data_IF_993597791683
#
_entry.id   IF_993597791683
#
_cell.length_a   1.000
_cell.length_b   1.000
_cell.length_c   1.000
_cell.angle_alpha   90.00
_cell.angle_beta   90.00
_cell.angle_gamma   90.00
#
_symmetry.space_group_name_H-M   'P 1'
#
loop_
_entity.id
_entity.type
_entity.pdbx_description
1 polymer ?
#
# COMPACT_ATOMS: atom_id res chain seq x y z
N UNK A 1 -23.22 34.53 38.94
CA UNK A 1 -23.65 33.49 37.36
C UNK A 1 -22.61 33.42 36.70
N UNK A 2 -22.25 34.15 36.47
CA UNK A 2 -21.31 33.93 34.90
C UNK A 2 -19.84 33.04 35.25
N UNK A 3 -19.64 33.00 36.31
CA UNK A 3 -18.29 32.12 36.53
C UNK A 3 -18.60 30.56 36.51
N UNK A 4 -19.50 30.04 36.11
CA UNK A 4 -20.14 28.56 36.08
C UNK A 4 -20.32 27.71 34.89
N UNK A 5 -20.42 28.87 33.88
CA UNK A 5 -20.89 28.73 32.83
C UNK A 5 -19.44 28.74 31.83
N UNK A 6 -18.53 29.53 32.43
CA UNK A 6 -17.16 29.64 31.62
C UNK A 6 -16.35 28.12 32.11
N UNK A 7 -16.88 27.52 33.59
CA UNK A 7 -15.76 26.18 34.00
C UNK A 7 -16.99 25.13 33.02
N UNK A 8 -18.16 25.42 32.52
CA UNK A 8 -18.75 24.41 31.65
C UNK A 8 -18.31 24.28 30.67
N UNK A 9 -18.34 25.20 29.75
CA UNK A 9 -17.37 25.29 28.51
C UNK A 9 -16.16 25.12 28.45
N UNK A 10 -15.01 25.21 29.71
CA UNK A 10 -14.00 24.88 29.58
C UNK A 10 -13.69 23.65 29.68
N UNK A 11 -14.92 23.21 30.48
CA UNK A 11 -14.65 21.04 30.48
C UNK A 11 -15.42 20.53 29.42
N UNK A 12 -16.21 21.21 28.26
CA UNK A 12 -16.34 20.74 27.30
C UNK A 12 -15.31 20.68 26.29
N UNK A 13 -14.77 22.06 26.41
CA UNK A 13 -13.59 21.84 25.28
C UNK A 13 -12.45 21.00 25.07
N UNK A 14 -11.99 20.43 26.78
CA UNK A 14 -11.57 19.89 26.63
C UNK A 14 -11.45 17.94 26.26
N UNK A 15 -12.64 17.77 25.86
CA UNK A 15 -13.29 17.02 25.74
C UNK A 15 -13.21 16.33 23.90
N UNK A 16 -13.53 17.18 23.52
CA UNK A 16 -12.55 17.45 22.02
C UNK A 16 -11.46 16.83 21.57
N UNK A 17 -11.01 15.24 22.45
CA UNK A 17 -10.26 14.60 21.76
C UNK A 17 -9.97 14.15 20.38
N UNK A 18 -8.92 15.45 19.67
CA UNK A 18 -8.93 15.06 17.74
C UNK A 18 -8.32 13.49 17.87
N UNK A 19 -9.11 12.96 16.97
CA UNK A 19 -8.25 11.70 16.66
C UNK A 19 -7.87 12.29 15.22
N UNK A 20 -6.55 11.96 15.43
CA UNK A 20 -5.53 11.65 14.18
C UNK A 20 -5.32 10.27 13.66
N UNK A 21 -4.97 10.59 12.43
CA UNK A 21 -3.82 9.47 11.83
C UNK A 21 -3.63 9.87 10.63
N UNK A 22 -2.10 9.16 10.66
CA UNK A 22 -0.99 9.89 9.95
C UNK A 22 -0.30 8.31 9.33
N UNK A 23 0.40 8.70 8.27
CA UNK A 23 1.33 7.79 7.47
C UNK A 23 1.98 8.21 6.19
N UNK A 24 2.90 7.70 5.83
CA UNK A 24 4.13 8.60 4.86
C UNK A 24 2.91 8.64 3.70
N UNK A 25 2.76 9.83 3.12
CA UNK A 25 1.61 9.99 1.21
C UNK A 25 2.30 9.18 0.16
N UNK A 26 3.97 8.06 0.14
CA UNK A 26 4.26 8.31 -0.87
C UNK A 26 5.68 7.13 -0.06
N UNK A 27 5.37 6.46 -0.29
CA UNK A 27 6.76 5.18 -0.39
C UNK A 27 7.17 4.42 -1.78
N UNK A 28 8.22 4.71 -1.90
CA UNK A 28 9.09 4.68 -3.26
C UNK A 28 10.02 3.49 -2.82
N UNK A 29 9.74 1.88 -3.14
CA UNK A 29 10.70 0.84 -3.13
C UNK A 29 11.10 -0.13 -4.38
N UNK A 30 12.30 -1.03 -4.47
CA UNK A 30 12.54 -2.03 -5.69
C UNK A 30 11.49 -3.29 -5.31
N UNK A 31 11.25 -3.94 -6.63
CA UNK A 31 10.97 -4.88 -6.38
C UNK A 31 11.82 -5.99 -5.85
N UNK A 32 11.19 -6.77 -5.40
CA UNK A 32 12.09 -8.05 -4.31
C UNK A 32 12.52 -7.72 -2.79
N UNK A 33 12.61 -6.30 -2.80
CA UNK A 33 12.71 -5.73 -1.57
C UNK A 33 11.38 -5.63 -0.49
N UNK A 34 11.66 -5.38 0.62
CA UNK A 34 10.29 -5.45 1.84
C UNK A 34 10.30 -4.30 1.78
N UNK A 35 8.89 -3.39 2.72
CA UNK A 35 8.44 -2.69 2.81
C UNK A 35 7.55 -2.95 4.05
N UNK A 36 7.89 -1.33 4.97
CA UNK A 36 6.87 -1.20 6.11
C UNK A 36 6.29 0.11 6.19
N UNK A 37 4.92 -0.23 6.20
CA UNK A 37 3.89 0.74 6.46
C UNK A 37 3.22 1.47 7.48
N UNK A 38 3.87 2.20 8.39
CA UNK A 38 3.30 2.82 9.73
C UNK A 38 2.54 4.04 9.63
N UNK A 39 1.38 3.25 10.70
CA UNK A 39 0.20 4.75 10.71
C UNK A 39 0.51 5.00 12.46
N UNK A 40 0.21 6.09 12.41
CA UNK A 40 0.85 6.54 13.86
C UNK A 40 -0.80 7.18 14.39
N UNK A 41 -1.16 7.03 15.61
CA UNK A 41 -2.32 8.26 15.31
C UNK A 41 -1.94 8.68 17.23
N UNK A 42 -2.31 9.52 17.56
CA UNK A 42 -2.62 10.51 18.63
C UNK A 42 -3.64 10.20 20.05
N UNK A 43 -3.91 8.83 19.63
CA UNK A 43 -5.03 8.11 20.83
C UNK A 43 -4.82 8.16 21.46
N UNK A 44 -5.36 8.91 22.76
CA UNK A 44 -4.82 8.33 24.44
C UNK A 44 -5.20 7.19 24.88
N UNK A 45 -4.79 6.20 25.83
CA UNK A 45 -4.90 5.17 26.05
C UNK A 45 -6.26 4.77 26.63
N UNK A 46 -7.04 6.06 26.99
CA UNK A 46 -8.11 5.80 27.31
C UNK A 46 -9.53 5.83 26.27
N UNK A 47 -9.09 5.53 25.21
CA UNK A 47 -9.89 5.48 24.04
C UNK A 47 -9.64 4.48 23.36
N UNK A 48 -10.89 3.25 23.02
CA UNK A 48 -11.22 2.35 22.53
C UNK A 48 -11.50 2.98 21.15
N UNK A 49 -10.71 2.30 20.14
CA UNK A 49 -10.63 2.18 18.50
C UNK A 49 -11.01 1.19 17.59
N UNK A 50 -11.49 1.08 16.43
CA UNK A 50 -11.44 0.09 15.64
C UNK A 50 -10.56 0.94 14.55
N UNK A 51 -9.47 -0.07 13.88
CA UNK A 51 -8.50 0.58 12.74
C UNK A 51 -8.68 -0.65 11.75
N UNK A 52 -8.76 -0.23 10.91
CA UNK A 52 -9.30 -0.94 9.48
C UNK A 52 -8.11 -0.10 8.11
N UNK A 53 -7.18 -1.48 7.85
CA UNK A 53 -6.23 -0.92 6.29
C UNK A 53 -7.25 -1.87 5.53
N UNK A 54 -7.28 -1.12 4.16
CA UNK A 54 -7.33 -1.37 3.10
C UNK A 54 -6.29 -1.10 1.96
N UNK A 55 -6.28 -2.04 0.77
CA UNK A 55 -5.32 -2.00 -0.44
C UNK A 55 -6.11 -1.99 -1.54
N UNK A 56 -6.02 -0.86 -2.48
CA UNK A 56 -6.83 -1.09 -3.57
C UNK A 56 -8.59 -1.02 -3.03
N UNK A 57 -8.94 -0.78 -2.13
CA UNK A 57 -10.49 -0.79 -1.49
C UNK A 57 -10.92 -2.24 -0.88
N UNK A 58 -9.78 -3.15 -1.00
CA UNK A 58 -9.95 -4.66 -0.12
C UNK A 58 -9.13 -4.60 0.73
N UNK A 59 -9.93 -4.58 1.88
CA UNK A 59 -9.71 -5.07 3.44
C UNK A 59 -8.73 -5.65 3.57
N UNK A 60 -7.49 -5.39 4.74
CA UNK A 60 -6.16 -6.61 4.39
C UNK A 60 -5.57 -6.45 5.56
N UNK A 61 -6.21 -5.69 6.86
CA UNK A 61 -5.68 -5.65 8.23
C UNK A 61 -7.12 -5.04 8.48
N UNK A 62 -7.43 -5.69 10.00
CA UNK A 62 -8.04 -4.77 10.85
C UNK A 62 -7.89 -5.07 12.70
N UNK A 63 -7.83 -4.08 13.72
CA UNK A 63 -7.66 -4.36 15.07
C UNK A 63 -7.77 -3.10 15.50
N UNK A 64 -7.87 -3.07 16.79
CA UNK A 64 -8.29 -2.11 18.44
C UNK A 64 -6.93 -2.01 18.65
N UNK A 65 -7.23 -1.15 19.44
CA UNK A 65 -5.86 -0.99 20.44
C UNK A 65 -4.63 -1.97 21.18
N UNK A 66 -5.73 -3.49 21.28
CA UNK A 66 -5.01 -4.32 21.87
C UNK A 66 -4.49 -5.35 21.01
N UNK A 67 -5.38 -5.68 19.27
CA UNK A 67 -5.10 -6.60 18.80
C UNK A 67 -5.06 -5.98 17.11
N UNK A 68 -4.36 -6.41 16.70
CA UNK A 68 -4.04 -5.96 15.15
C UNK A 68 -3.79 -6.99 14.40
N UNK A 69 -4.19 -7.58 14.02
CA UNK A 69 -3.89 -8.19 12.65
C UNK A 69 -4.46 -8.55 11.14
N UNK A 70 -4.13 -9.53 10.20
CA UNK A 70 -4.21 -8.96 9.01
C UNK A 70 -5.72 -9.87 8.74
N UNK A 71 -6.53 -9.49 7.33
CA UNK A 71 -7.67 -9.49 7.14
C UNK A 71 -7.55 -11.00 6.22
N UNK A 72 -7.90 -11.53 5.78
CA UNK A 72 -7.71 -12.98 4.80
C UNK A 72 -9.15 -13.17 3.75
N UNK A 73 -8.49 -13.10 2.78
CA UNK A 73 -7.23 -13.10 1.54
C UNK A 73 -7.18 -12.12 1.29
N UNK A 74 -5.77 -12.25 1.95
CA UNK A 74 -5.35 -10.63 0.76
C UNK A 74 -4.13 -10.58 -0.31
N UNK A 75 -4.71 -9.34 -1.07
CA UNK A 75 -3.62 -9.96 -2.45
C UNK A 75 -2.07 -10.05 -2.24
N UNK A 76 -1.09 -10.32 -1.17
CA UNK A 76 0.12 -10.44 -0.68
C UNK A 76 -0.04 -11.70 -0.30
N UNK A 77 -0.66 -12.53 0.40
CA UNK A 77 -0.69 -14.09 0.84
C UNK A 77 0.33 -13.96 1.72
N UNK A 78 1.07 -14.98 2.44
CA UNK A 78 1.95 -15.12 2.91
C UNK A 78 3.06 -14.21 2.81
N UNK A 79 3.14 -13.15 1.82
CA UNK A 79 4.10 -11.82 2.09
C UNK A 79 3.24 -10.46 3.07
N UNK A 80 2.23 -10.83 3.21
CA UNK A 80 2.31 -9.64 4.36
C UNK A 80 2.34 -10.27 5.96
N UNK A 81 2.94 -9.94 6.31
CA UNK A 81 3.37 -10.66 7.62
C UNK A 81 2.66 -9.90 8.61
N UNK A 82 2.05 -10.57 9.59
CA UNK A 82 1.16 -10.83 11.02
C UNK A 82 1.79 -9.10 11.35
N UNK A 83 0.59 -7.86 10.44
CA UNK A 83 0.73 -6.37 11.80
C UNK A 83 1.04 -6.65 12.76
N UNK A 84 2.08 -5.63 13.03
CA UNK A 84 2.51 -5.39 14.22
C UNK A 84 1.94 -3.93 15.29
N UNK A 85 1.57 -4.65 16.44
CA UNK A 85 1.35 -3.44 17.37
C UNK A 85 1.93 -2.46 18.28
N UNK A 86 2.92 -1.80 17.67
CA UNK A 86 3.67 -0.93 19.02
C UNK A 86 2.59 0.14 20.07
N UNK A 87 1.92 -0.55 21.48
CA UNK A 87 1.21 0.12 21.98
C UNK A 87 1.81 1.68 22.38
N UNK A 88 2.94 1.39 23.34
CA UNK A 88 3.59 2.56 23.66
C UNK A 88 3.58 3.68 22.92
N UNK A 89 3.91 3.48 21.63
CA UNK A 89 4.47 4.18 20.75
C UNK A 89 2.96 5.03 19.60
N UNK A 90 2.03 4.00 19.87
CA UNK A 90 0.63 4.55 18.72
C UNK A 90 0.77 4.12 17.48
N UNK A 91 1.86 2.84 17.32
CA UNK A 91 2.14 2.59 15.81
C UNK A 91 1.90 1.08 15.69
N UNK A 92 0.88 1.43 14.15
CA UNK A 92 0.40 0.40 13.54
C UNK A 92 1.34 0.13 12.31
N UNK A 93 2.33 -1.13 12.28
CA UNK A 93 2.68 -1.25 11.32
C UNK A 93 2.55 -2.69 10.07
N UNK A 94 2.24 -2.72 9.20
CA UNK A 94 1.93 -3.80 8.02
C UNK A 94 3.40 -3.54 7.21
N UNK A 95 4.01 -4.73 7.09
CA UNK A 95 5.15 -5.31 6.61
C UNK A 95 4.82 -6.28 5.84
N UNK A 96 5.32 -6.03 4.74
CA UNK A 96 5.38 -6.86 2.91
C UNK A 96 6.78 -7.10 3.11
N UNK A 97 6.74 -8.63 2.23
CA UNK A 97 8.12 -9.68 1.98
C UNK A 97 8.17 -9.40 0.61
N UNK A 98 9.18 -9.44 -0.49
CA UNK A 98 9.33 -9.32 -1.52
C UNK A 98 8.35 -8.98 -2.49
N UNK A 99 8.50 -7.72 -3.01
CA UNK A 99 7.74 -6.79 -3.62
C UNK A 99 7.42 -6.94 -4.76
N UNK A 100 6.43 -7.16 -5.72
CA UNK A 100 6.03 -6.97 -6.70
C UNK A 100 5.52 -6.21 -7.62
N UNK A 101 6.04 -5.66 -8.80
CA UNK A 101 5.26 -5.07 -9.60
C UNK A 101 4.29 -4.77 -9.52
N UNK A 102 2.95 -5.69 -9.58
CA UNK A 102 1.58 -5.72 -9.32
C UNK A 102 1.28 -5.02 -7.57
N UNK A 103 2.42 -5.18 -6.59
CA UNK A 103 1.94 -4.34 -5.38
C UNK A 103 1.92 -2.68 -5.36
N UNK A 104 2.11 -2.33 -6.03
CA UNK A 104 2.12 -1.05 -6.35
C UNK A 104 0.23 -0.82 -6.53
N UNK A 105 0.02 0.26 -5.53
CA UNK A 105 -0.97 0.88 -5.11
C UNK A 105 -1.43 1.81 -3.94
N UNK A 106 -2.45 1.80 -3.68
CA UNK A 106 -3.26 2.64 -2.56
C UNK A 106 -3.33 2.03 -1.16
N UNK A 107 -2.55 2.24 0.08
CA UNK A 107 -3.39 2.17 1.01
C UNK A 107 -4.18 3.08 1.77
N UNK A 108 -5.29 2.93 2.16
CA UNK A 108 -6.00 3.26 2.98
C UNK A 108 -6.06 2.97 4.29
N UNK A 109 -6.13 3.81 5.42
CA UNK A 109 -6.35 3.60 7.04
C UNK A 109 -7.33 4.63 7.34
N UNK A 110 -8.37 4.30 8.01
CA UNK A 110 -9.41 4.57 8.66
C UNK A 110 -9.30 4.15 10.16
N UNK A 111 -9.16 4.79 11.04
CA UNK A 111 -9.32 4.88 12.69
C UNK A 111 -10.75 5.01 12.72
N UNK A 112 -11.97 4.10 13.63
CA UNK A 112 -12.81 4.95 14.15
C UNK A 112 -13.54 4.83 15.76
N UNK A 113 -14.06 6.03 16.50
CA UNK A 113 -13.99 5.70 18.02
C UNK A 113 -14.83 4.72 18.03
N UNK A 114 -14.94 3.49 19.53
CA UNK A 114 -16.02 2.76 19.30
C UNK A 114 -16.72 3.48 20.15
N UNK A 115 -16.74 4.40 21.04
CA UNK A 115 -17.92 5.22 22.16
C UNK A 115 -18.59 5.78 21.03
N UNK A 116 -17.85 6.29 20.11
CA UNK A 116 -18.51 7.42 19.03
C UNK A 116 -18.13 7.23 17.61
N UNK A 117 -18.70 6.61 16.78
CA UNK A 117 -18.84 6.19 15.63
C UNK A 117 -18.79 7.28 14.61
N UNK A 118 -18.92 8.32 14.74
CA UNK A 118 -18.77 9.27 14.22
C UNK A 118 -17.77 10.25 13.99
N UNK A 119 -16.84 9.92 15.34
CA UNK A 119 -15.37 9.98 15.22
C UNK A 119 -14.15 9.47 14.81
N UNK A 120 -13.77 9.60 13.39
CA UNK A 120 -13.23 9.55 12.71
C UNK A 120 -11.63 9.77 11.43
N UNK A 121 -10.73 9.70 11.94
CA UNK A 121 -9.99 9.81 10.83
C UNK A 121 -8.87 9.06 10.10
N UNK A 122 -8.15 9.40 8.80
CA UNK A 122 -7.82 8.99 8.04
C UNK A 122 -6.72 9.01 7.18
N UNK A 123 -6.16 8.01 6.74
CA UNK A 123 -4.67 8.13 6.54
C UNK A 123 -4.43 7.48 4.80
N UNK A 124 -4.16 8.14 3.88
CA UNK A 124 -3.38 7.09 2.46
C UNK A 124 -2.03 7.21 2.37
N UNK A 125 -1.19 6.09 2.16
CA UNK A 125 -0.24 5.68 1.29
C UNK A 125 -0.36 4.99 0.08
N UNK A 126 0.78 5.79 -0.62
CA UNK A 126 0.72 5.68 -2.16
C UNK A 126 1.89 4.58 -2.39
N UNK A 127 2.04 3.35 -2.52
CA UNK A 127 3.45 3.03 -2.51
C UNK A 127 3.38 2.29 -3.91
N UNK A 128 4.54 2.85 -4.67
CA UNK A 128 5.33 2.68 -5.80
C UNK A 128 6.43 1.63 -6.11
N UNK A 129 6.25 0.76 -7.08
CA UNK A 129 7.63 -0.80 -7.14
C UNK A 129 8.06 0.19 -8.04
N UNK A 130 9.41 0.22 -8.05
CA UNK A 130 10.45 0.34 -9.12
C UNK A 130 10.95 -0.77 -9.30
N UNK A 131 11.75 -1.15 -10.80
CA UNK A 131 12.21 -1.84 -10.91
C UNK A 131 12.40 -1.90 -12.71
N UNK A 132 13.92 -2.41 -13.20
CA UNK A 132 14.43 -2.73 -14.14
C UNK A 132 13.63 -3.45 -15.05
N UNK A 133 13.52 -3.47 -16.35
CA UNK A 133 12.96 -4.13 -17.38
C UNK A 133 13.14 -5.29 -17.33
N UNK A 134 11.93 -6.36 -17.29
CA UNK A 134 12.50 -7.64 -17.89
C UNK A 134 11.44 -8.25 -18.49
N UNK A 135 11.67 -8.87 -19.38
CA UNK A 135 10.99 -9.86 -20.27
C UNK A 135 10.46 -11.43 -19.53
N UNK A 136 9.20 -11.01 -19.47
CA UNK A 136 8.51 -12.43 -19.00
C UNK A 136 7.57 -13.28 -19.63
N UNK A 137 7.74 -12.70 -21.07
CA UNK A 137 7.33 -13.90 -22.34
C UNK A 137 8.02 -14.80 -22.69
N UNK A 138 8.26 -16.53 -22.60
CA UNK A 138 8.99 -17.26 -23.19
C UNK A 138 8.79 -16.54 -24.77
N UNK A 139 10.47 -16.48 -25.34
CA UNK A 139 10.13 -16.19 -26.19
C UNK A 139 11.14 -17.54 -27.02
N UNK A 140 10.27 -17.29 -28.26
CA UNK A 140 10.87 -18.49 -28.85
C UNK A 140 12.32 -18.26 -29.65
N UNK A 141 13.53 -19.32 -29.88
CA UNK A 141 14.55 -19.23 -29.79
C UNK A 141 14.99 -18.78 -31.70
N UNK A 142 13.46 -18.89 -32.34
CA UNK A 142 13.67 -19.06 -33.97
C UNK A 142 11.73 -19.03 -34.04
N UNK A 143 12.23 -17.83 -35.04
CA UNK A 143 10.25 -17.65 -36.29
C UNK A 143 10.52 -17.88 -37.16
N UNK A 144 9.99 -18.47 -37.87
CA UNK A 144 9.94 -18.89 -38.71
C UNK A 144 8.08 -17.81 -40.14
N UNK A 145 9.05 -17.24 -40.96
CA UNK A 145 8.03 -16.20 -41.39
C UNK A 145 7.75 -16.54 -43.17
N UNK A 146 6.80 -16.59 -43.36
CA UNK A 146 6.61 -17.08 -45.39
C UNK A 146 7.05 -15.87 -45.68
N UNK A 147 7.90 -16.02 -46.89
CA UNK A 147 8.28 -15.02 -47.30
C UNK A 147 6.98 -13.30 -48.26
N UNK A 148 7.12 -12.52 -48.12
CA UNK A 148 6.08 -11.56 -48.86
C UNK A 148 5.22 -11.33 -47.13
N UNK A 149 5.14 -12.02 -46.06
CA UNK A 149 4.50 -11.56 -45.39
C UNK A 149 4.25 -10.35 -44.55
N UNK A 150 3.49 -9.25 -44.56
CA UNK A 150 3.60 -8.02 -43.84
C UNK A 150 3.19 -8.06 -42.57
N UNK A 151 3.77 -7.03 -41.44
CA UNK A 151 3.42 -7.00 -40.19
C UNK A 151 3.42 -8.23 -39.47
N UNK A 152 4.37 -9.13 -39.67
CA UNK A 152 4.65 -10.28 -38.67
C UNK A 152 5.02 -9.96 -37.16
N UNK A 153 4.10 -10.08 -36.18
CA UNK A 153 4.41 -9.26 -35.10
C UNK A 153 4.64 -10.51 -34.10
N UNK A 154 6.23 -10.04 -33.27
CA UNK A 154 6.62 -11.01 -31.95
C UNK A 154 5.98 -10.58 -30.85
N UNK A 155 5.58 -11.33 -30.09
CA UNK A 155 4.90 -11.24 -28.84
C UNK A 155 6.16 -11.08 -28.13
N UNK A 156 6.00 -9.65 -27.38
CA UNK A 156 7.45 -9.64 -26.28
C UNK A 156 5.86 -9.32 -25.16
N UNK A 157 6.12 -9.61 -23.99
CA UNK A 157 5.54 -9.28 -22.41
C UNK A 157 6.97 -8.51 -22.08
N UNK A 158 6.48 -7.31 -21.35
CA UNK A 158 7.68 -6.60 -20.66
C UNK A 158 7.44 -6.53 -19.49
N UNK A 159 8.31 -6.44 -18.37
CA UNK A 159 7.40 -5.67 -17.11
C UNK A 159 8.41 -4.71 -16.14
N UNK A 160 7.84 -3.69 -15.76
CA UNK A 160 8.88 -2.84 -15.50
C UNK A 160 8.34 -1.29 -15.02
N UNK A 161 8.93 -0.55 -14.28
CA UNK A 161 8.57 0.27 -14.22
C UNK A 161 9.77 1.67 -13.51
N UNK A 162 10.17 2.39 -14.16
CA UNK A 162 9.01 3.28 -15.30
C UNK A 162 9.01 2.29 -16.55
N UNK A 163 7.73 2.36 -16.82
CA UNK A 163 7.38 1.20 -18.35
C UNK A 163 8.73 1.28 -19.04
N UNK A 164 9.05 -0.20 -19.72
CA UNK A 164 9.74 -0.01 -20.42
C UNK A 164 9.82 0.25 -21.93
N UNK A 165 10.50 1.14 -22.49
CA UNK A 165 10.66 1.24 -23.99
C UNK A 165 11.69 0.31 -24.50
N UNK A 166 10.74 0.11 -25.86
CA UNK A 166 11.76 -1.48 -26.78
C UNK A 166 12.02 -0.65 -28.32
N UNK A 167 13.42 -0.51 -28.43
CA UNK A 167 14.65 -0.83 -29.38
C UNK A 167 14.44 -1.81 -30.26
N UNK A 168 14.52 -2.05 -31.79
CA UNK A 168 14.94 -3.38 -32.17
C UNK A 168 15.73 -3.12 -33.28
N UNK A 169 16.74 -4.23 -33.14
CA UNK A 169 17.89 -3.79 -33.90
C UNK A 169 18.08 -5.13 -34.96
N UNK A 170 18.10 -5.10 -36.31
CA UNK A 170 18.22 -6.41 -37.21
C UNK A 170 20.15 -6.45 -37.21
N UNK A 171 20.51 -7.89 -36.30
CA UNK A 171 21.69 -7.99 -36.92
C UNK A 171 21.52 -8.97 -37.85
N UNK A 172 21.69 -8.59 -38.95
CA UNK A 172 21.71 -9.47 -40.55
C UNK A 172 23.14 -9.97 -41.06
N UNK A 173 23.12 -11.10 -41.05
CA UNK A 173 24.49 -11.24 -41.54
C UNK A 173 24.43 -11.17 -43.19
N UNK A 174 25.27 -9.93 -43.25
CA UNK A 174 25.24 -9.78 -45.06
C UNK A 174 26.58 -10.55 -45.24
N UNK A 175 26.35 -11.90 -45.33
CA UNK A 175 26.87 -12.96 -46.77
C UNK A 175 25.99 -13.29 -47.86
N UNK A 176 26.08 -12.57 -48.79
CA UNK A 176 25.75 -12.90 -50.44
C UNK A 176 27.17 -13.16 -51.17
#
# INVERSE_FOLDING_TARGET
MLNIAILCLSYYINYVSCLSLTSPAIIEEVVGRSVTITYVTDVTDNIDFFLKIYYNGSQIAEGTKRLFDKTPPTPFGNRLRRPALLQNQKKYSLHIDNLKYNDTGLFFANITRISQSNVKANSTTNLIIYGGPSIISSLSSTYTVEENTTNYKVPIILQGHPKPQVTWEFVGNQNV
#
